data_IF_903135782528
#
_entry.id   IF_903135782528
#
_cell.length_a   1.000
_cell.length_b   1.000
_cell.length_c   1.000
_cell.angle_alpha   90.00
_cell.angle_beta   90.00
_cell.angle_gamma   90.00
#
_symmetry.space_group_name_H-M   'P 1'
#
loop_
_entity.id
_entity.type
_entity.pdbx_description
1 polymer ?
#
# COMPACT_ATOMS: atom_id res chain seq x y z
N UNK A 1 21.89 -67.83 -0.39
CA UNK A 1 21.77 -66.75 0.11
C UNK A 1 22.14 -65.58 -1.61
N UNK A 2 21.22 -64.86 -1.54
CA UNK A 2 21.40 -64.03 -2.76
C UNK A 2 20.28 -63.28 -2.83
N UNK A 3 21.19 -61.70 -2.11
CA UNK A 3 20.64 -60.78 -1.90
C UNK A 3 19.49 -59.60 -3.32
N UNK A 4 18.44 -59.68 -3.43
CA UNK A 4 17.82 -58.65 -4.37
C UNK A 4 18.53 -57.44 -4.25
N UNK A 5 18.86 -56.72 -4.83
CA UNK A 5 19.07 -55.00 -5.30
C UNK A 5 17.69 -54.29 -5.95
N UNK A 6 17.11 -54.04 -4.75
CA UNK A 6 15.97 -52.73 -5.12
C UNK A 6 16.63 -51.67 -5.86
N UNK A 7 16.64 -51.76 -7.12
CA UNK A 7 16.88 -50.03 -7.79
C UNK A 7 15.54 -49.29 -7.77
N UNK A 8 15.83 -47.80 -7.04
CA UNK A 8 14.84 -47.20 -6.89
C UNK A 8 15.53 -46.17 -8.40
N UNK A 9 14.28 -45.81 -8.86
CA UNK A 9 14.46 -44.92 -10.07
C UNK A 9 13.61 -44.05 -9.99
N UNK A 10 13.95 -42.50 -9.53
CA UNK A 10 13.43 -41.35 -9.10
C UNK A 10 12.98 -41.05 -10.71
N UNK A 11 12.05 -40.11 -11.07
CA UNK A 11 11.50 -39.51 -11.91
C UNK A 11 12.34 -38.39 -12.37
N UNK A 12 13.34 -38.28 -13.50
CA UNK A 12 13.37 -36.85 -13.80
C UNK A 12 12.58 -35.99 -14.12
N UNK A 13 12.11 -34.91 -13.48
CA UNK A 13 11.24 -33.75 -13.75
C UNK A 13 11.88 -32.62 -14.43
N UNK A 14 11.55 -32.80 -15.78
CA UNK A 14 12.11 -32.19 -16.55
C UNK A 14 11.75 -30.28 -16.38
N UNK A 15 12.76 -29.82 -15.95
CA UNK A 15 11.84 -28.25 -15.88
C UNK A 15 12.32 -27.57 -17.57
N UNK A 16 11.30 -27.58 -17.48
CA UNK A 16 10.64 -26.36 -18.95
C UNK A 16 10.18 -25.19 -18.45
N UNK A 17 11.50 -24.56 -19.26
CA UNK A 17 11.81 -23.44 -18.72
C UNK A 17 10.66 -22.05 -19.19
N UNK A 18 10.34 -21.56 -18.25
CA UNK A 18 9.00 -20.15 -18.47
C UNK A 18 10.44 -19.27 -18.97
N UNK A 19 9.80 -18.98 -20.27
CA UNK A 19 10.00 -17.23 -20.65
C UNK A 19 9.36 -16.35 -20.50
N UNK A 20 9.57 -16.02 -19.25
CA UNK A 20 8.90 -14.65 -19.06
C UNK A 20 9.12 -13.77 -20.15
N UNK A 21 8.32 -13.61 -20.85
CA UNK A 21 7.64 -12.38 -22.17
C UNK A 21 7.65 -10.88 -21.08
N UNK A 22 8.64 -10.23 -21.45
CA UNK A 22 9.29 -8.93 -21.15
C UNK A 22 8.56 -8.10 -21.53
N UNK A 23 7.11 -8.04 -22.11
CA UNK A 23 6.33 -6.88 -22.54
C UNK A 23 7.78 -5.51 -22.65
N UNK A 24 7.64 -5.13 -23.47
CA UNK A 24 8.38 -4.05 -23.76
C UNK A 24 7.49 -2.99 -23.96
N UNK A 25 6.36 -2.11 -23.13
CA UNK A 25 5.78 -0.76 -23.17
C UNK A 25 6.90 -0.29 -23.91
N UNK A 26 5.80 0.75 -25.17
CA UNK A 26 6.63 1.88 -26.41
C UNK A 26 6.79 3.00 -25.04
N UNK A 27 8.24 3.26 -25.88
CA UNK A 27 8.43 4.19 -25.43
C UNK A 27 7.55 5.92 -24.56
N UNK A 28 7.09 5.68 -23.60
CA UNK A 28 6.94 6.53 -22.63
C UNK A 28 8.07 7.70 -22.41
N UNK A 29 7.52 8.61 -22.92
CA UNK A 29 8.92 10.14 -23.03
C UNK A 29 9.27 10.33 -21.86
N UNK A 30 10.80 10.44 -21.51
CA UNK A 30 11.63 10.92 -20.64
C UNK A 30 10.90 11.36 -19.47
N UNK A 31 10.54 10.91 -18.45
CA UNK A 31 9.98 11.60 -17.25
C UNK A 31 10.69 10.62 -16.04
N UNK A 32 11.71 11.69 -15.59
CA UNK A 32 13.26 11.03 -14.46
C UNK A 32 12.18 10.63 -13.34
N UNK A 33 11.80 9.61 -13.47
CA UNK A 33 11.07 8.73 -11.91
C UNK A 33 12.08 7.81 -11.68
N UNK A 34 12.24 7.50 -10.24
CA UNK A 34 13.45 6.82 -9.72
C UNK A 34 12.65 5.33 -10.36
N UNK A 35 13.58 4.16 -10.05
CA UNK A 35 13.05 2.66 -10.41
C UNK A 35 12.34 2.12 -9.24
N UNK A 36 11.48 2.43 -8.40
CA UNK A 36 10.70 1.68 -7.12
C UNK A 36 10.71 0.67 -7.51
N UNK A 37 10.20 0.49 -8.69
CA UNK A 37 9.79 -1.05 -9.00
C UNK A 37 10.58 -2.02 -8.89
N UNK A 38 12.02 -1.90 -9.22
CA UNK A 38 12.64 -3.00 -8.87
C UNK A 38 12.94 -3.38 -7.23
N UNK A 39 12.59 -2.75 -6.23
CA UNK A 39 12.11 -2.85 -4.82
C UNK A 39 10.34 -3.39 -4.77
N UNK A 40 9.60 -3.04 -5.28
CA UNK A 40 8.49 -3.71 -5.22
C UNK A 40 7.56 -3.25 -6.38
N UNK A 41 7.77 -4.96 -7.83
CA UNK A 41 7.05 -5.32 -8.73
C UNK A 41 5.25 -4.91 -8.59
N UNK A 42 4.91 -3.92 -9.02
CA UNK A 42 3.55 -3.78 -9.04
C UNK A 42 2.75 -4.75 -9.70
N UNK A 43 1.61 -5.45 -9.50
CA UNK A 43 0.95 -5.95 -10.33
C UNK A 43 0.04 -5.45 -11.54
N UNK A 44 0.02 -6.39 -12.49
CA UNK A 44 -0.83 -6.03 -13.84
C UNK A 44 -2.55 -6.08 -13.24
N UNK A 45 -2.60 -5.00 -13.58
CA UNK A 45 -4.27 -4.71 -13.95
C UNK A 45 -5.22 -4.73 -15.38
N UNK A 46 -6.10 -5.22 -15.08
CA UNK A 46 -6.98 -5.22 -16.32
C UNK A 46 -7.70 -3.93 -16.80
N UNK A 47 -7.97 -3.11 -15.71
CA UNK A 47 -8.25 -1.62 -16.07
C UNK A 47 -7.38 -0.63 -14.66
N UNK A 48 -8.13 -0.75 -13.77
CA UNK A 48 -7.24 0.62 -12.66
C UNK A 48 -7.46 -0.35 -11.34
N UNK A 49 -6.75 -0.12 -10.28
CA UNK A 49 -6.81 -1.01 -9.17
C UNK A 49 -8.72 -0.89 -8.30
N UNK A 50 -8.96 0.44 -8.35
CA UNK A 50 -10.62 1.12 -8.03
C UNK A 50 -11.42 -0.06 -9.18
N UNK A 51 -11.52 -0.01 -10.52
CA UNK A 51 -12.68 -0.84 -11.49
C UNK A 51 -12.34 -2.34 -10.71
N UNK A 52 -11.17 -3.12 -11.28
CA UNK A 52 -10.99 -4.16 -10.90
C UNK A 52 -11.14 -4.79 -9.45
N UNK A 53 -11.39 -4.08 -8.06
CA UNK A 53 -11.59 -4.74 -6.79
C UNK A 53 -13.43 -4.80 -6.91
N UNK A 54 -14.12 -3.87 -7.79
CA UNK A 54 -15.11 -4.35 -7.81
C UNK A 54 -15.92 -5.39 -9.12
N UNK A 55 -14.79 -5.73 -9.75
CA UNK A 55 -14.95 -6.56 -10.72
C UNK A 55 -14.46 -8.00 -9.76
N UNK A 56 -15.40 -8.96 -9.70
CA UNK A 56 -15.05 -10.24 -8.86
C UNK A 56 -14.68 -11.08 -9.96
N UNK A 57 -14.27 -10.71 -10.98
CA UNK A 57 -13.74 -11.52 -12.50
C UNK A 57 -12.24 -11.17 -12.65
N UNK A 58 -11.96 -10.19 -12.40
CA UNK A 58 -10.93 -9.44 -11.74
C UNK A 58 -9.16 -10.22 -11.30
N UNK A 59 -8.39 -9.89 -12.25
CA UNK A 59 -7.46 -10.46 -11.94
C UNK A 59 -7.07 -10.27 -9.92
N UNK A 60 -7.00 -9.06 -10.36
CA UNK A 60 -7.08 -8.15 -8.74
C UNK A 60 -7.72 -8.73 -7.84
N UNK A 61 -9.06 -9.00 -7.79
CA UNK A 61 -9.95 -9.26 -7.07
C UNK A 61 -9.86 -10.59 -6.47
N UNK A 62 -9.74 -11.73 -7.59
CA UNK A 62 -9.07 -13.19 -7.17
C UNK A 62 -7.90 -12.94 -6.05
N UNK A 63 -6.92 -12.06 -6.72
CA UNK A 63 -5.78 -11.94 -5.93
C UNK A 63 -5.95 -11.58 -4.10
N UNK A 64 -6.97 -10.29 -4.11
CA UNK A 64 -6.64 -9.66 -3.03
C UNK A 64 -8.14 -11.29 -2.03
N UNK A 65 -8.94 -12.01 -2.00
CA UNK A 65 -9.58 -12.37 -1.84
C UNK A 65 -8.80 -13.72 -1.45
N UNK A 66 -7.41 -14.35 -1.99
CA UNK A 66 -6.90 -15.11 -1.48
C UNK A 66 -6.08 -14.69 0.00
N UNK A 67 -5.78 -13.05 0.25
CA UNK A 67 -5.77 -12.59 1.49
C UNK A 67 -6.30 -12.41 2.39
N UNK A 68 -8.08 -12.73 2.47
CA UNK A 68 -9.52 -12.20 3.42
C UNK A 68 -9.97 -13.94 3.24
N UNK A 69 -9.15 -14.64 2.63
CA UNK A 69 -9.97 -15.98 2.66
C UNK A 69 -9.22 -17.23 3.64
N UNK A 70 -8.94 -16.86 5.20
CA UNK A 70 -8.76 -17.46 6.03
C UNK A 70 -8.18 -19.42 5.91
N UNK A 71 -9.23 -19.74 5.08
CA UNK A 71 -8.93 -21.03 4.63
C UNK A 71 -8.16 -21.23 3.16
N UNK A 72 -7.35 -20.32 2.60
CA UNK A 72 -6.99 -20.38 1.40
C UNK A 72 -5.46 -21.34 1.76
N UNK A 73 -4.83 -21.88 1.12
CA UNK A 73 -3.86 -23.08 1.09
C UNK A 73 -2.57 -21.85 0.54
N UNK A 74 -1.92 -21.09 0.49
CA UNK A 74 -0.78 -20.68 -0.17
C UNK A 74 -0.20 -21.42 -0.73
N UNK A 75 0.18 -21.43 -1.84
CA UNK A 75 0.89 -22.53 -3.32
C UNK A 75 2.61 -22.03 -3.09
N UNK A 76 3.53 -22.71 -3.60
CA UNK A 76 4.65 -22.05 -3.76
C UNK A 76 5.08 -20.63 -4.24
N UNK A 77 4.15 -21.23 -5.86
CA UNK A 77 4.05 -19.54 -6.71
C UNK A 77 4.05 -18.83 -5.82
N UNK A 78 2.65 -18.54 -5.00
CA UNK A 78 2.35 -17.18 -4.04
C UNK A 78 3.04 -16.90 -3.07
N UNK A 79 3.53 -17.97 -2.65
CA UNK A 79 4.87 -17.58 -1.58
C UNK A 79 5.89 -16.98 -1.88
N UNK A 80 6.56 -17.12 -3.46
CA UNK A 80 7.45 -16.93 -4.01
C UNK A 80 6.86 -14.99 -4.48
N UNK A 81 6.08 -15.01 -4.55
CA UNK A 81 5.30 -13.88 -5.02
C UNK A 81 5.40 -12.90 -4.31
N UNK A 82 4.61 -12.85 -3.19
CA UNK A 82 4.23 -12.25 -1.84
C UNK A 82 5.12 -12.36 -0.37
N UNK A 83 6.25 -13.37 -0.81
CA UNK A 83 7.52 -13.04 0.51
C UNK A 83 8.08 -11.74 0.93
N UNK A 84 7.75 -10.73 -0.16
CA UNK A 84 7.72 -9.56 0.88
C UNK A 84 6.38 -8.49 1.82
N UNK A 85 5.35 -9.20 1.51
CA UNK A 85 3.82 -8.66 1.92
C UNK A 85 3.67 -9.19 3.16
N UNK A 86 4.44 -9.05 4.47
CA UNK A 86 4.38 -9.10 5.88
C UNK A 86 4.37 -8.32 6.76
N UNK A 87 4.03 -8.52 7.70
CA UNK A 87 4.08 -7.56 8.85
C UNK A 87 5.02 -6.39 8.97
N UNK A 88 5.62 -5.64 9.78
CA UNK A 88 6.85 -4.82 10.07
C UNK A 88 7.02 -5.53 11.46
N UNK A 89 7.94 -5.31 11.83
CA UNK A 89 8.97 -6.41 12.86
C UNK A 89 8.13 -5.76 14.34
N UNK A 90 7.88 -7.57 14.88
CA UNK A 90 7.51 -7.47 16.34
C UNK A 90 8.39 -6.85 17.54
N UNK A 91 9.38 -6.46 17.09
CA UNK A 91 10.39 -5.37 18.07
C UNK A 91 9.93 -4.46 17.85
N UNK A 92 9.35 -3.87 17.18
CA UNK A 92 9.52 -1.95 16.95
C UNK A 92 7.78 -1.82 16.75
N UNK A 93 6.98 -2.48 16.10
CA UNK A 93 5.60 -2.76 16.33
C UNK A 93 5.11 -3.78 16.98
N UNK A 94 3.52 -3.47 17.63
CA UNK A 94 2.41 -4.29 18.24
C UNK A 94 1.53 -4.49 16.84
N UNK A 95 0.72 -5.93 16.85
CA UNK A 95 0.41 -5.70 15.73
C UNK A 95 -0.94 -6.67 16.82
N UNK A 96 -2.54 -6.54 16.21
CA UNK A 96 -3.80 -6.93 16.77
C UNK A 96 -4.21 -6.94 15.79
N UNK A 97 -5.02 -8.52 16.69
CA UNK A 97 -5.92 -9.11 15.46
C UNK A 97 -7.31 -7.85 15.45
N UNK A 98 -7.98 -7.34 14.45
CA UNK A 98 -8.97 -6.40 14.71
C UNK A 98 -10.16 -7.26 13.60
N UNK A 99 -11.65 -6.88 14.11
CA UNK A 99 -12.52 -6.81 13.09
C UNK A 99 -12.92 -5.51 12.06
N UNK A 100 -12.58 -4.99 11.21
CA UNK A 100 -13.26 -3.63 10.97
C UNK A 100 -14.54 -3.59 10.80
N UNK A 101 -15.20 -2.71 11.71
CA UNK A 101 -16.70 -2.37 11.60
C UNK A 101 -17.12 -1.17 11.31
N UNK A 102 -16.24 -0.46 10.85
CA UNK A 102 -17.31 0.59 9.60
C UNK A 102 -16.27 1.32 9.03
N UNK A 103 -15.85 1.84 8.02
CA UNK A 103 -15.40 3.02 6.90
C UNK A 103 -15.79 4.74 7.36
N UNK A 104 -14.99 5.48 7.70
CA UNK A 104 -14.97 6.80 7.89
C UNK A 104 -14.87 7.83 7.02
N UNK A 105 -13.58 7.55 6.39
CA UNK A 105 -13.21 7.91 5.26
C UNK A 105 -11.79 7.08 4.53
N UNK A 106 -11.23 7.56 3.38
CA UNK A 106 -10.36 6.65 3.14
C UNK A 106 -9.09 6.07 3.33
N UNK A 107 -8.83 6.83 4.41
CA UNK A 107 -7.36 6.77 5.76
C UNK A 107 -8.02 7.17 7.23
N UNK A 108 -9.54 6.44 7.28
CA UNK A 108 -9.80 6.40 8.37
C UNK A 108 -10.89 5.46 8.55
N UNK A 109 -10.40 4.66 9.58
CA UNK A 109 -11.48 3.57 9.73
C UNK A 109 -11.54 2.87 11.15
N UNK A 110 -12.80 2.57 11.28
CA UNK A 110 -12.95 1.92 12.89
C UNK A 110 -13.10 0.24 12.78
N UNK A 111 -12.56 -0.15 14.00
CA UNK A 111 -12.17 -1.76 14.27
C UNK A 111 -12.54 -2.22 15.58
N UNK A 112 -13.06 -3.27 15.70
CA UNK A 112 -13.01 -3.88 17.14
C UNK A 112 -11.94 -5.34 17.51
N UNK A 113 -11.78 -4.77 18.41
CA UNK A 113 -10.35 -5.87 18.80
C UNK A 113 -11.06 -6.76 19.84
N UNK A 114 -9.79 -7.90 20.40
CA UNK A 114 -10.48 -8.98 21.52
C UNK A 114 -9.72 -8.52 22.24
N UNK A 115 -8.57 -6.77 22.32
CA UNK A 115 -8.05 -7.03 23.68
C UNK A 115 -9.35 -5.86 24.58
N UNK A 116 -8.77 -5.95 25.96
CA UNK A 116 -9.30 -4.84 26.68
C UNK A 116 -8.46 -3.82 26.91
N UNK A 117 -7.18 -3.75 26.46
CA UNK A 117 -6.30 -2.56 26.57
C UNK A 117 -7.13 -1.14 26.17
N UNK A 118 -7.96 -1.13 25.17
CA UNK A 118 -8.00 0.13 24.38
C UNK A 118 -9.90 0.54 24.60
N UNK A 119 -10.32 1.75 24.63
CA UNK A 119 -11.77 1.57 24.62
C UNK A 119 -12.51 1.31 23.41
N UNK A 120 -13.28 0.01 23.00
CA UNK A 120 -14.07 0.15 22.16
C UNK A 120 -15.18 0.56 21.63
N UNK A 121 -15.36 0.80 20.10
CA UNK A 121 -14.38 0.58 19.08
C UNK A 121 -13.23 1.79 19.03
N UNK A 122 -12.65 0.79 18.50
CA UNK A 122 -11.25 1.84 17.79
C UNK A 122 -11.68 2.61 17.03
N UNK A 123 -11.14 4.09 16.80
CA UNK A 123 -11.23 4.62 15.37
C UNK A 123 -9.38 5.04 15.01
N UNK A 124 -9.21 4.75 14.01
CA UNK A 124 -7.80 4.64 13.79
C UNK A 124 -7.57 5.53 12.09
N UNK A 125 -6.69 6.66 12.47
CA UNK A 125 -6.33 7.33 11.65
C UNK A 125 -5.06 6.66 10.97
N UNK A 126 -5.05 6.46 9.47
CA UNK A 126 -3.63 5.64 8.94
C UNK A 126 -2.88 6.45 9.16
N UNK A 127 -1.28 6.39 9.34
CA UNK A 127 -0.11 7.14 9.34
C UNK A 127 0.64 8.00 8.42
N UNK A 128 0.71 6.73 6.97
CA UNK A 128 1.46 6.94 6.15
C UNK A 128 0.96 7.62 4.77
N UNK A 129 -0.39 7.64 4.56
CA UNK A 129 -1.42 8.39 3.70
C UNK A 129 -1.92 9.13 4.17
N UNK A 130 -2.70 10.04 2.74
CA UNK A 130 -3.21 10.56 3.07
C UNK A 130 -4.66 11.07 1.90
N UNK A 131 -6.18 10.65 2.33
CA UNK A 131 -7.22 10.69 1.16
C UNK A 131 -7.30 12.31 0.99
N UNK A 132 -8.28 12.41 0.10
CA UNK A 132 -9.05 13.43 -0.05
C UNK A 132 -10.11 13.84 1.37
N UNK A 133 -10.74 14.84 1.48
CA UNK A 133 -11.65 14.58 2.69
C UNK A 133 -13.24 14.63 2.20
N UNK A 134 -14.06 13.96 2.57
CA UNK A 134 -16.15 14.18 2.61
C UNK A 134 -15.50 15.46 2.95
N UNK A 135 -15.18 16.23 4.07
CA UNK A 135 -15.86 17.63 4.43
C UNK A 135 -14.76 18.01 5.60
N UNK A 136 -14.79 19.22 5.91
CA UNK A 136 -13.99 19.84 7.21
C UNK A 136 -15.10 20.73 8.34
N UNK A 137 -14.58 20.48 9.47
CA UNK A 137 -15.00 21.39 10.35
C UNK A 137 -14.77 23.19 9.69
N UNK A 138 -15.13 23.95 9.45
CA UNK A 138 -15.20 25.73 9.31
C UNK A 138 -15.68 26.25 9.96
N UNK A 139 -15.29 26.72 10.94
CA UNK A 139 -16.14 28.26 12.21
C UNK A 139 -16.88 26.69 13.47
N UNK A 140 -16.98 25.63 13.34
CA UNK A 140 -17.55 24.93 14.43
C UNK A 140 -18.53 24.25 13.63
N UNK A 141 -19.14 24.55 12.60
CA UNK A 141 -19.69 23.36 11.67
C UNK A 141 -19.06 22.74 10.36
N UNK A 142 -19.80 21.69 10.27
CA UNK A 142 -19.36 20.59 9.40
C UNK A 142 -20.09 21.11 8.08
N UNK A 143 -18.88 21.22 6.63
CA UNK A 143 -18.95 21.49 5.40
C UNK A 143 -18.69 20.37 4.73
N UNK A 144 -19.46 20.29 3.91
CA UNK A 144 -19.42 18.71 2.66
C UNK A 144 -17.97 19.85 1.73
N UNK A 145 -17.32 19.09 1.60
CA UNK A 145 -16.37 19.49 0.49
C UNK A 145 -17.27 19.43 -1.18
N UNK A 146 -16.83 19.70 -2.17
CA UNK A 146 -17.33 19.83 -3.50
C UNK A 146 -16.38 19.75 -4.19
N UNK A 147 -16.91 19.18 -5.79
CA UNK A 147 -16.22 18.97 -7.07
C UNK A 147 -15.12 17.81 -6.93
N UNK A 148 -13.62 18.30 -7.36
CA UNK A 148 -12.82 17.12 -7.27
C UNK A 148 -12.18 16.16 -6.04
N UNK A 149 -12.46 16.94 -4.98
CA UNK A 149 -12.27 16.66 -3.60
C UNK A 149 -13.29 15.60 -3.08
N UNK A 150 -14.39 16.45 -3.43
CA UNK A 150 -15.51 15.45 -2.76
C UNK A 150 -15.31 14.07 -3.76
N UNK A 151 -14.79 14.33 -4.90
CA UNK A 151 -15.29 13.12 -5.57
C UNK A 151 -14.51 11.69 -5.43
N UNK A 152 -13.09 11.99 -5.36
CA UNK A 152 -12.00 11.50 -4.89
C UNK A 152 -12.25 11.03 -3.86
N UNK A 153 -12.57 11.76 -2.96
CA UNK A 153 -13.01 11.33 -1.08
C UNK A 153 -13.86 10.26 -1.22
N UNK A 154 -15.33 10.38 -2.23
CA UNK A 154 -15.95 9.45 -1.92
C UNK A 154 -15.55 7.96 -2.48
N UNK A 155 -14.56 8.26 -3.61
CA UNK A 155 -13.85 6.67 -4.74
C UNK A 155 -13.00 6.12 -3.68
N UNK A 156 -12.34 6.94 -2.51
CA UNK A 156 -11.51 5.83 -1.64
C UNK A 156 -12.12 5.65 -0.66
N UNK A 157 -13.15 6.05 -0.47
CA UNK A 157 -14.15 5.54 0.69
C UNK A 157 -14.77 4.02 0.29
N UNK A 158 -14.66 4.05 -1.42
CA UNK A 158 -15.91 3.20 -1.70
C UNK A 158 -14.60 1.91 -2.43
N UNK A 159 -13.13 2.19 -2.53
CA UNK A 159 -12.42 1.64 -2.58
C UNK A 159 -12.04 0.56 -1.15
N UNK A 160 -12.05 1.13 0.08
CA UNK A 160 -11.94 0.94 1.24
C UNK A 160 -12.69 0.09 1.57
N UNK A 161 -13.97 0.04 1.38
CA UNK A 161 -15.32 -0.86 1.89
C UNK A 161 -15.27 -2.08 0.58
N UNK A 162 -14.92 -1.93 -0.34
CA UNK A 162 -14.85 -2.97 -2.00
C UNK A 162 -13.50 -3.81 -1.49
N UNK A 163 -11.90 -3.38 -0.67
CA UNK A 163 -10.75 -4.22 -0.71
C UNK A 163 -11.52 -4.71 0.58
N UNK A 164 -11.67 -4.11 1.92
CA UNK A 164 -11.97 -4.31 3.25
C UNK A 164 -13.26 -4.39 3.20
N UNK A 165 -14.30 -5.43 3.10
CA UNK A 165 -15.77 -5.15 3.23
C UNK A 165 -15.57 -5.08 5.32
N UNK A 166 -16.78 -4.31 5.52
CA UNK A 166 -17.21 -4.62 7.27
C UNK A 166 -16.95 -5.74 7.33
N UNK A 167 -16.76 -6.35 8.61
CA UNK A 167 -16.44 -7.57 9.04
C UNK A 167 -15.09 -8.46 8.42
N UNK A 168 -14.23 -7.85 7.86
CA UNK A 168 -13.53 -8.28 7.68
C UNK A 168 -12.13 -8.22 8.84
N UNK A 169 -11.43 -9.80 8.86
CA UNK A 169 -10.60 -9.55 9.82
C UNK A 169 -9.42 -8.95 9.06
N UNK A 170 -8.87 -8.13 10.29
CA UNK A 170 -7.33 -7.20 9.83
C UNK A 170 -6.58 -7.34 10.67
N UNK A 171 -5.01 -6.83 10.62
CA UNK A 171 -4.21 -6.31 11.58
C UNK A 171 -3.93 -4.88 11.84
N UNK A 172 -4.37 -5.18 12.97
CA UNK A 172 -4.28 -3.12 13.26
C UNK A 172 -2.92 -3.02 13.58
N UNK A 173 -1.60 -2.76 13.16
CA UNK A 173 -0.60 -2.48 13.65
C UNK A 173 -0.27 -0.74 13.87
N UNK A 174 0.81 -0.61 14.61
CA UNK A 174 1.30 0.64 15.73
C UNK A 174 2.49 0.53 16.07
N UNK A 175 3.48 1.36 16.47
CA UNK A 175 4.32 1.65 16.75
C UNK A 175 4.43 1.51 18.77
N UNK A 176 5.23 0.16 19.20
CA UNK A 176 5.26 0.07 20.97
C UNK A 176 5.45 1.10 21.63
N UNK A 177 5.27 1.22 22.49
CA UNK A 177 4.16 0.42 23.63
C UNK A 177 2.86 0.44 23.21
N UNK A 178 2.44 1.95 22.77
CA UNK A 178 0.85 2.08 22.70
C UNK A 178 0.90 3.05 21.14
N UNK A 179 -0.46 3.15 20.46
CA UNK A 179 -0.75 4.00 19.56
C UNK A 179 -0.28 5.40 20.06
N UNK A 180 -0.22 6.07 19.43
CA UNK A 180 0.19 7.72 19.32
C UNK A 180 -1.41 8.19 19.34
N UNK A 181 -1.58 9.29 19.63
CA UNK A 181 -3.23 9.80 19.37
C UNK A 181 -2.99 10.94 18.43
N UNK A 182 -4.45 11.15 17.59
CA UNK A 182 -4.81 11.96 16.84
C UNK A 182 -6.22 12.44 16.92
N UNK A 183 -6.36 13.64 17.48
CA UNK A 183 -7.77 13.87 18.23
C UNK A 183 -8.58 12.95 18.82
N UNK A 184 -9.38 12.61 18.33
CA UNK A 184 -10.28 11.09 18.83
C UNK A 184 -10.16 9.68 17.97
N UNK A 185 -8.81 9.98 17.14
CA UNK A 185 -8.19 8.58 16.89
C UNK A 185 -6.93 8.15 17.50
N UNK A 186 -6.71 6.93 17.14
CA UNK A 186 -5.10 6.19 16.94
C UNK A 186 -4.81 6.53 15.68
N UNK A 187 -3.42 6.37 16.31
CA UNK A 187 -2.43 6.04 14.85
C UNK A 187 -2.14 4.95 14.42
N UNK A 188 -2.43 4.13 13.31
CA UNK A 188 -1.93 2.94 13.05
C UNK A 188 -2.27 2.47 11.68
N UNK A 189 -1.91 1.71 11.15
CA UNK A 189 -1.86 0.86 9.44
C UNK A 189 -2.56 -0.38 9.91
N UNK A 190 -3.39 -0.33 9.25
CA UNK A 190 -4.18 -1.84 8.64
C UNK A 190 -3.53 -2.84 7.61
N UNK A 191 -3.19 -3.79 8.27
CA UNK A 191 -2.66 -4.93 7.14
C UNK A 191 -4.00 -5.95 7.27
N UNK A 192 -3.67 -6.68 6.38
CA UNK A 192 -4.81 -8.06 5.66
C UNK A 192 -4.10 -9.19 5.13
N UNK A 193 -4.33 -10.07 5.56
CA UNK A 193 -3.62 -11.51 5.40
C UNK A 193 -3.85 -12.48 6.45
N UNK A 194 -3.05 -13.70 6.04
CA UNK A 194 -2.95 -14.98 7.07
C UNK A 194 -2.01 -15.18 6.50
N UNK A 195 -1.53 -16.45 7.56
CA UNK A 195 -0.50 -17.30 7.18
C UNK A 195 1.08 -16.51 7.32
N UNK A 196 1.25 -15.27 8.07
CA UNK A 196 2.61 -15.01 7.59
C UNK A 196 2.18 -14.25 5.85
N UNK A 197 1.54 -13.94 5.52
CA UNK A 197 1.59 -13.21 4.27
C UNK A 197 0.40 -12.29 3.92
N UNK A 198 0.90 -10.39 4.56
CA UNK A 198 -0.08 -9.28 4.59
C UNK A 198 -0.10 -8.53 3.94
N UNK A 199 -1.15 -7.73 3.04
CA UNK A 199 -0.78 -6.77 2.67
C UNK A 199 -1.40 -5.28 3.27
N UNK A 200 -1.10 -4.48 3.22
CA UNK A 200 -0.88 -2.86 3.61
C UNK A 200 -2.08 -2.09 3.14
N UNK A 201 -2.89 -2.05 3.59
CA UNK A 201 -3.86 -1.06 2.95
C UNK A 201 -3.80 0.29 2.58
N UNK A 202 -2.79 0.71 2.48
CA UNK A 202 -1.98 2.04 2.37
C UNK A 202 -1.37 2.24 1.53
N UNK A 203 -0.57 0.87 0.83
CA UNK A 203 0.06 0.47 -0.36
C UNK A 203 -1.42 0.43 -1.34
N UNK A 204 -2.26 -0.61 -0.91
CA UNK A 204 -3.23 -0.76 -2.25
C UNK A 204 -3.94 0.61 -2.52
N UNK A 205 -4.56 1.12 -1.35
CA UNK A 205 -4.78 2.80 -1.70
C UNK A 205 -4.35 3.76 -2.70
N UNK A 206 -2.48 3.34 -2.53
CA UNK A 206 -1.61 4.38 -2.96
C UNK A 206 -1.77 3.89 -4.56
N UNK A 207 -1.91 2.18 -4.81
CA UNK A 207 -1.76 1.61 -6.40
C UNK A 207 -2.91 2.54 -6.80
N UNK A 208 -4.30 2.49 -5.97
CA UNK A 208 -5.66 2.63 -7.06
C UNK A 208 -5.54 4.22 -7.38
N UNK A 209 -4.43 5.76 -6.91
CA UNK A 209 -4.20 6.61 -7.21
C UNK A 209 -5.33 7.38 -6.45
N UNK A 210 -5.78 6.59 -4.60
CA UNK A 210 -6.95 7.42 -4.46
C UNK A 210 -6.14 7.75 -2.71
N UNK A 211 -5.28 7.62 -2.91
CA UNK A 211 -4.03 8.34 -1.62
C UNK A 211 -2.79 8.66 -2.33
N UNK A 212 -2.29 9.93 -1.13
CA UNK A 212 -1.13 10.43 -1.42
C UNK A 212 -0.32 9.95 -0.28
N UNK A 213 1.21 9.30 -0.54
CA UNK A 213 2.04 8.73 0.42
C UNK A 213 2.44 9.92 1.30
N UNK A 214 2.29 10.07 2.26
CA UNK A 214 3.16 11.04 3.21
C UNK A 214 4.03 10.40 3.73
N UNK A 215 5.36 11.66 4.44
CA UNK A 215 6.88 11.13 5.26
C UNK A 215 6.54 12.33 6.16
N UNK A 216 7.37 12.04 6.97
CA UNK A 216 7.24 13.19 8.53
C UNK A 216 8.92 13.56 8.01
N UNK A 217 9.75 12.56 7.75
CA UNK A 217 11.64 12.61 7.30
C UNK A 217 11.77 12.02 6.93
N UNK A 218 12.90 12.29 5.82
CA UNK A 218 13.22 11.54 4.74
C UNK A 218 14.06 10.24 5.50
N UNK A 219 15.02 10.81 6.61
CA UNK A 219 15.49 9.65 7.13
C UNK A 219 14.36 8.36 7.85
N UNK A 220 13.37 8.29 8.18
CA UNK A 220 12.35 7.46 8.93
C UNK A 220 12.56 6.28 7.74
N UNK A 221 12.65 6.76 6.68
CA UNK A 221 12.55 5.52 5.73
C UNK A 221 13.66 4.51 5.54
N UNK A 222 15.14 4.67 6.65
CA UNK A 222 15.98 3.70 6.71
C UNK A 222 15.94 3.43 8.33
N UNK A 223 14.96 4.02 8.59
CA UNK A 223 14.94 3.34 10.48
C UNK A 223 13.78 2.55 10.81
N UNK A 224 14.05 1.08 11.14
CA UNK A 224 13.23 -0.07 11.32
C UNK A 224 12.23 0.79 12.30
N UNK A 225 12.22 1.49 13.25
CA UNK A 225 11.38 1.91 14.74
C UNK A 225 10.26 2.58 13.70
N UNK A 226 10.33 2.70 12.44
CA UNK A 226 9.23 3.72 11.77
C UNK A 226 8.26 3.05 10.51
N UNK A 227 6.98 2.91 10.27
CA UNK A 227 6.43 2.46 9.28
C UNK A 227 7.05 2.69 7.84
N UNK A 228 7.76 3.46 7.91
CA UNK A 228 8.18 4.29 6.60
C UNK A 228 9.08 3.27 5.91
N UNK A 229 9.73 3.02 7.12
CA UNK A 229 11.07 1.91 7.19
C UNK A 229 10.39 1.14 5.94
N UNK A 230 8.75 0.01 6.72
CA UNK A 230 8.13 -1.19 5.80
C UNK A 230 7.48 -0.93 4.44
N UNK A 231 6.96 0.44 4.42
CA UNK A 231 6.00 1.34 3.47
C UNK A 231 6.58 1.89 2.22
N UNK A 232 7.56 2.72 2.67
CA UNK A 232 7.79 4.25 2.22
C UNK A 232 8.24 3.34 0.40
N UNK A 233 8.93 2.34 0.49
CA UNK A 233 9.54 1.99 -0.89
C UNK A 233 8.15 1.61 -1.94
N UNK A 234 7.02 0.74 -1.06
CA UNK A 234 5.93 -0.16 -1.87
C UNK A 234 5.13 1.25 -2.16
N UNK A 235 5.11 2.03 -1.48
CA UNK A 235 4.20 3.38 -2.01
C UNK A 235 4.94 4.28 -2.85
N UNK A 236 6.05 4.39 -3.36
CA UNK A 236 6.68 5.01 -4.34
C UNK A 236 6.60 4.24 -5.33
N UNK A 237 6.75 3.03 -5.12
CA UNK A 237 6.55 2.10 -6.54
C UNK A 237 5.13 2.34 -6.82
N UNK A 238 4.31 2.27 -6.17
CA UNK A 238 2.71 2.23 -6.31
C UNK A 238 2.32 3.61 -7.12
N UNK A 239 2.67 4.60 -6.28
CA UNK A 239 2.23 6.18 -6.90
C UNK A 239 2.89 6.29 -8.13
N UNK A 240 4.24 5.86 -8.64
CA UNK A 240 4.92 6.12 -9.57
C UNK A 240 3.97 5.11 -10.80
N UNK A 241 3.51 4.27 -10.22
CA UNK A 241 2.59 3.53 -11.27
C UNK A 241 1.09 4.18 -11.90
N UNK A 242 1.10 4.27 -10.58
CA UNK A 242 -0.82 4.88 -10.52
C UNK A 242 -0.52 6.56 -11.27
N UNK A 243 0.73 6.92 -11.17
CA UNK A 243 0.78 8.75 -12.00
C UNK A 243 0.90 7.99 -13.57
N UNK A 244 2.23 7.17 -13.98
CA UNK A 244 1.97 6.81 -14.73
C UNK A 244 0.70 6.44 -15.71
N UNK A 245 0.22 5.48 -15.30
CA UNK A 245 -1.28 5.17 -16.02
C UNK A 245 -2.28 6.01 -15.69
N UNK A 246 -2.14 6.68 -15.04
CA UNK A 246 -3.28 7.88 -15.04
C UNK A 246 -4.59 7.45 -13.92
N UNK A 247 -4.27 6.53 -13.15
CA UNK A 247 -5.35 5.69 -11.67
C UNK A 247 -5.63 6.78 -11.07
N UNK A 248 -7.10 6.95 -10.43
CA UNK A 248 -7.55 7.16 -9.65
C UNK A 248 -7.87 8.90 -9.51
N UNK A 249 -6.96 9.57 -8.92
CA UNK A 249 -6.90 11.17 -9.57
C UNK A 249 -6.23 11.62 -10.33
N UNK A 250 -5.13 10.49 -10.46
CA UNK A 250 -3.79 11.14 -11.93
C UNK A 250 -4.51 11.11 -13.34
N UNK A 251 -6.29 10.87 -13.35
CA UNK A 251 -6.35 10.41 -14.58
C UNK A 251 -6.82 12.19 -15.34
N UNK A 252 -6.94 12.88 -14.27
CA UNK A 252 -7.14 14.33 -14.17
C UNK A 252 -5.57 15.34 -14.78
N UNK A 253 -4.33 14.63 -14.63
CA UNK A 253 -3.33 15.70 -14.69
C UNK A 253 -3.35 15.71 -16.23
N UNK A 254 -2.95 16.82 -16.39
CA UNK A 254 -2.45 17.67 -17.79
C UNK A 254 -0.94 17.01 -18.50
N UNK A 255 -0.04 17.02 -17.74
CA UNK A 255 1.01 15.70 -18.33
C UNK A 255 1.52 14.92 -16.64
N UNK A 256 2.58 14.36 -16.73
CA UNK A 256 3.14 13.69 -15.91
C UNK A 256 4.99 14.68 -15.24
N UNK A 257 4.82 15.58 -15.63
CA UNK A 257 5.67 16.90 -14.84
C UNK A 257 4.79 16.81 -13.37
N UNK A 258 6.64 16.93 -12.71
CA UNK A 258 6.15 17.29 -11.17
C UNK A 258 5.08 18.57 -10.30
N UNK A 259 5.38 19.11 -11.77
CA UNK A 259 4.43 20.45 -11.77
C UNK A 259 3.07 20.29 -11.56
N UNK A 260 2.73 19.83 -12.70
CA UNK A 260 1.04 19.23 -12.98
C UNK A 260 0.93 18.40 -11.96
N UNK A 261 1.25 17.52 -11.55
CA UNK A 261 1.11 16.34 -10.34
C UNK A 261 1.10 17.54 -9.17
N UNK A 262 1.68 18.23 -8.57
CA UNK A 262 1.79 18.64 -7.46
C UNK A 262 0.39 19.86 -7.30
N UNK A 263 0.09 20.74 -8.73
CA UNK A 263 -0.73 21.32 -8.84
C UNK A 263 -2.55 20.35 -8.99
N UNK A 264 -2.50 18.91 -9.56
CA UNK A 264 -3.45 18.60 -9.12
C UNK A 264 -3.59 17.79 -7.77
N UNK A 265 -2.67 17.50 -7.16
CA UNK A 265 -2.98 16.99 -5.75
C UNK A 265 -3.21 18.38 -5.10
N UNK A 266 -2.71 19.32 -4.87
CA UNK A 266 -3.32 20.94 -4.47
C UNK A 266 -4.68 21.45 -4.22
N UNK A 267 -5.17 20.93 -5.62
CA UNK A 267 -6.61 21.16 -6.13
C UNK A 267 -7.72 20.40 -5.79
N UNK A 268 -7.10 19.13 -5.25
CA UNK A 268 -7.98 17.88 -4.75
C UNK A 268 -7.93 18.05 -3.09
N UNK A 269 -6.49 18.39 -2.80
CA UNK A 269 -6.74 18.46 -0.84
C UNK A 269 -6.70 19.76 -0.58
N UNK A 270 -7.50 20.59 -1.25
CA UNK A 270 -7.83 22.30 -1.00
C UNK A 270 -7.93 22.23 0.68
N UNK A 271 -8.71 21.47 1.33
CA UNK A 271 -9.26 21.86 2.58
C UNK A 271 -8.54 21.71 3.89
N UNK A 272 -7.34 20.84 3.33
CA UNK A 272 -6.17 19.81 4.60
C UNK A 272 -5.16 21.01 4.26
N UNK A 273 -4.68 21.16 2.65
CA UNK A 273 -3.31 21.24 2.40
C UNK A 273 -2.67 19.80 1.93
N UNK A 274 -1.77 19.84 1.07
CA UNK A 274 -1.23 18.64 0.84
C UNK A 274 0.06 18.59 0.69
N UNK A 275 0.52 17.13 1.04
CA UNK A 275 1.91 17.10 1.54
C UNK A 275 2.95 17.22 -0.42
N UNK A 276 3.79 17.09 -0.09
CA UNK A 276 4.28 17.18 -1.55
C UNK A 276 4.71 15.41 -2.14
N UNK A 277 4.62 14.93 -2.70
CA UNK A 277 4.77 14.04 -3.32
C UNK A 277 6.27 13.71 -3.91
N UNK A 278 7.12 15.14 -3.96
CA UNK A 278 7.91 14.64 -4.71
C UNK A 278 9.25 13.87 -4.25
N UNK A 279 9.43 13.65 -2.61
CA UNK A 279 10.05 12.60 -2.22
C UNK A 279 9.91 11.36 -2.51
N UNK A 280 8.45 10.77 -2.91
CA UNK A 280 7.91 9.89 -2.97
C UNK A 280 8.53 9.44 -5.24
N UNK A 281 8.47 10.29 -5.91
CA UNK A 281 8.76 10.31 -7.29
C UNK A 281 10.09 10.36 -7.54
N UNK A 282 10.65 10.59 -6.77
CA UNK A 282 12.78 10.18 -6.99
C UNK A 282 13.00 11.01 -8.25
N UNK A 283 12.67 12.26 -8.04
CA UNK A 283 12.94 13.19 -9.09
C UNK A 283 14.54 13.78 -9.07
N UNK A 284 15.00 13.85 -10.09
CA UNK A 284 16.46 14.07 -9.96
C UNK A 284 17.02 15.22 -9.26
N UNK A 285 15.80 16.43 -9.40
CA UNK A 285 16.45 17.49 -8.81
C UNK A 285 16.19 17.04 -6.88
N UNK A 286 15.60 16.06 -6.74
CA UNK A 286 15.46 15.68 -5.05
C UNK A 286 16.36 14.61 -5.01
N UNK A 287 17.83 14.26 -6.10
CA UNK A 287 18.65 12.89 -5.47
C UNK A 287 19.46 13.26 -3.99
N UNK A 288 19.55 12.30 -3.50
CA UNK A 288 19.51 11.87 -2.16
C UNK A 288 18.61 12.19 -1.12
N UNK A 289 17.60 12.65 -1.78
CA UNK A 289 16.45 13.29 -0.86
C UNK A 289 15.16 13.17 -1.22
N UNK A 290 15.35 11.50 -1.72
CA UNK A 290 13.79 11.02 -1.59
C UNK A 290 13.92 9.31 -1.79
N UNK A 291 12.81 8.79 -1.10
CA UNK A 291 12.75 7.47 -0.73
C UNK A 291 13.40 6.58 -1.24
N UNK A 292 13.50 6.71 -3.04
CA UNK A 292 14.39 5.37 -3.53
C UNK A 292 15.72 5.60 -3.20
N UNK A 293 16.45 6.53 -3.21
CA UNK A 293 17.92 7.15 -3.50
C UNK A 293 18.57 6.22 -1.52
N UNK A 294 17.31 6.62 -0.29
CA UNK A 294 17.33 6.46 0.68
C UNK A 294 17.40 4.89 0.78
N UNK A 295 16.82 4.53 0.34
CA UNK A 295 16.26 2.75 0.61
C UNK A 295 17.27 2.41 -0.36
N UNK A 296 18.10 3.18 -1.20
CA UNK A 296 19.42 1.62 -2.13
C UNK A 296 20.27 2.31 -0.91
N UNK A 297 20.97 3.35 -0.21
CA UNK A 297 21.88 3.68 0.86
C UNK A 297 21.62 2.80 2.10
N UNK A 298 20.21 2.69 2.49
CA UNK A 298 20.09 1.47 3.79
C UNK A 298 20.68 0.06 3.06
N UNK A 299 20.20 -0.19 1.95
CA UNK A 299 20.36 -1.59 1.51
C UNK A 299 22.18 -1.91 1.05
N UNK A 300 22.76 -0.90 0.58
CA UNK A 300 24.33 -0.70 0.48
C UNK A 300 24.90 -1.02 2.02
N UNK A 301 24.62 -0.34 3.13
CA UNK A 301 25.12 -0.46 4.44
C UNK A 301 24.73 -2.17 5.01
N UNK A 302 23.81 -2.34 4.56
CA UNK A 302 23.35 -4.11 4.74
C UNK A 302 24.22 -4.90 4.51
N UNK A 303 24.75 -4.70 3.06
CA UNK A 303 25.34 -5.37 2.29
C UNK A 303 27.12 -5.74 2.54
N UNK A 304 27.61 -4.47 3.16
CA UNK A 304 28.87 -4.20 3.57
C UNK A 304 28.74 -4.52 5.06
N UNK A 305 27.88 -5.49 5.91
CA UNK A 305 28.26 -6.02 7.30
C UNK A 305 27.89 -7.28 7.12
#
# INVERSE_FOLDING_TARGET
MIKKLKVFILPIISFAGFTSFIACSPNLTNNNFSNSAKYYPIEQFDKSPFEDIQNQNSSYYKEIQKFLNQNYQWTQEDKIKYQREILPDEKYFESLEATLTKWFDGDTAEVKTKSNRFPEPIRIRFESIDTAETGSQKTGKYVETTGLEKKYAEQAKIFGKALLPEGSVVHLVFKKPDPARSFNRYVGNIYFGHDGFYKNYNVEIAKAGLAVPILSNISDVTDPTKIYYYSSIKQSAALIDAVKKGYGFFQEKHDNSPESINNLISSIYETRGSSNVASFLGLEKDKNNNVFDRYEFALSIQKGK
#
